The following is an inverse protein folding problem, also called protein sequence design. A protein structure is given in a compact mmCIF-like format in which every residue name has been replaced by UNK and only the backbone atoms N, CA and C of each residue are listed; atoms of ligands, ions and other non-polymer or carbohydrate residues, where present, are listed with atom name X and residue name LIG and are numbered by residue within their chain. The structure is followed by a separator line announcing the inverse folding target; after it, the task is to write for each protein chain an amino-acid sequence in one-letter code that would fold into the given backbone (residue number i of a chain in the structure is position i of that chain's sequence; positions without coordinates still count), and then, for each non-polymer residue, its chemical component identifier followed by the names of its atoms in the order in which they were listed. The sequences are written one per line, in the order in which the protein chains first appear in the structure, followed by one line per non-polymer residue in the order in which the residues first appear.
data_IF_069724920905
#
_entry.id   IF_069724920905
#
_cell.length_a   1.000
_cell.length_b   1.000
_cell.length_c   1.000
_cell.angle_alpha   90.00
_cell.angle_beta   90.00
_cell.angle_gamma   90.00
#
_symmetry.space_group_name_H-M   'P 1'
#
loop_
_entity.id
_entity.type
_entity.pdbx_description
1 polymer ?
#
# COMPACT_ATOMS: atom_id res chain seq x y z
N UNK A 1 -4.45 2.55 -11.42
CA UNK A 1 -5.57 0.74 -11.06
C UNK A 1 -6.66 1.63 -11.63
N UNK A 2 -7.13 0.60 -12.43
CA UNK A 2 -8.96 0.48 -12.93
C UNK A 2 -9.67 0.27 -11.85
N UNK A 3 -9.42 -0.88 -10.87
CA UNK A 3 -10.02 -1.46 -10.55
C UNK A 3 -10.23 -0.41 -9.29
N UNK A 4 -9.65 0.60 -8.85
CA UNK A 4 -9.82 1.03 -7.76
C UNK A 4 -10.85 2.28 -8.41
N UNK A 5 -10.87 2.90 -9.35
CA UNK A 5 -12.01 3.99 -9.71
C UNK A 5 -13.20 3.09 -10.05
N UNK A 6 -13.25 1.87 -10.23
CA UNK A 6 -14.82 1.46 -10.28
C UNK A 6 -15.16 1.22 -8.97
N UNK A 7 -14.35 0.38 -7.85
CA UNK A 7 -14.71 0.92 -6.32
C UNK A 7 -14.62 2.04 -5.45
N UNK A 8 -14.38 3.17 -6.58
CA UNK A 8 -14.83 4.62 -5.97
C UNK A 8 -16.41 4.68 -6.93
N UNK A 9 -16.57 4.55 -8.13
CA UNK A 9 -17.87 4.31 -8.67
C UNK A 9 -18.83 3.96 -8.46
N UNK A 10 -18.70 2.54 -7.75
CA UNK A 10 -19.69 1.71 -6.79
C UNK A 10 -20.43 2.75 -5.59
N UNK A 11 -19.16 2.73 -5.21
CA UNK A 11 -19.95 3.29 -3.46
C UNK A 11 -20.14 4.66 -3.69
N UNK A 12 -19.93 5.30 -3.99
CA UNK A 12 -20.11 7.06 -4.96
C UNK A 12 -21.59 7.01 -5.34
N UNK A 13 -21.58 6.10 -6.96
CA UNK A 13 -23.33 5.94 -7.38
C UNK A 13 -24.09 5.55 -6.12
N UNK A 14 -23.57 4.70 -5.11
CA UNK A 14 -24.80 4.00 -3.90
C UNK A 14 -25.26 4.91 -2.92
N UNK A 15 -24.10 5.72 -2.71
CA UNK A 15 -23.98 6.83 -1.54
C UNK A 15 -25.07 8.32 -1.95
N UNK A 16 -25.33 8.35 -3.36
CA UNK A 16 -25.50 9.84 -3.63
C UNK A 16 -27.04 9.57 -3.69
N UNK A 17 -27.67 10.93 -2.56
CA UNK A 17 -28.93 10.48 -2.64
C UNK A 17 -29.45 11.66 -4.25
N UNK A 18 -28.97 11.86 -5.02
CA UNK A 18 -29.67 12.65 -6.07
C UNK A 18 -28.31 12.75 -7.56
N UNK A 19 -28.82 13.08 -8.70
CA UNK A 19 -27.57 13.49 -9.62
C UNK A 19 -28.03 15.24 -9.93
N UNK A 20 -27.09 15.57 -10.11
CA UNK A 20 -25.35 15.07 -10.29
C UNK A 20 -24.79 14.68 -9.27
N UNK A 21 -23.71 13.81 -8.90
CA UNK A 21 -23.40 12.82 -8.03
C UNK A 21 -22.31 14.68 -7.55
N UNK A 22 -22.24 15.36 -6.79
CA UNK A 22 -21.31 16.31 -5.57
C UNK A 22 -20.33 15.97 -5.36
N UNK A 23 -19.37 16.70 -5.02
CA UNK A 23 -18.38 16.22 -4.42
C UNK A 23 -18.37 15.47 -2.96
N UNK A 24 -19.52 16.09 -2.22
CA UNK A 24 -19.06 15.76 -0.49
C UNK A 24 -19.88 14.04 -0.92
N UNK A 25 -20.37 14.30 -1.97
CA UNK A 25 -21.07 12.58 -1.44
C UNK A 25 -19.77 11.50 -2.23
N UNK A 26 -18.58 12.01 -3.28
CA UNK A 26 -16.99 11.71 -3.15
C UNK A 26 -16.41 11.19 -2.30
N UNK A 27 -16.93 12.94 -0.86
CA UNK A 27 -15.69 12.58 0.35
C UNK A 27 -16.32 11.77 1.33
N UNK A 28 -17.80 11.81 1.24
CA UNK A 28 -18.98 10.51 2.01
C UNK A 28 -18.16 9.06 1.54
N UNK A 29 -18.38 8.99 0.69
CA UNK A 29 -18.03 7.50 0.27
C UNK A 29 -16.31 6.99 0.48
N UNK A 30 -15.49 7.92 0.86
CA UNK A 30 -13.83 7.45 1.30
C UNK A 30 -13.94 6.68 2.08
N UNK A 31 -14.48 6.47 3.36
CA UNK A 31 -14.24 5.14 4.31
C UNK A 31 -14.31 4.02 4.23
N UNK A 32 -15.95 4.01 2.95
CA UNK A 32 -16.65 2.85 2.98
C UNK A 32 -15.28 2.03 1.46
N UNK A 33 -15.35 3.44 0.43
CA UNK A 33 -14.11 2.50 -0.21
C UNK A 33 -12.97 1.80 0.17
N UNK A 34 -12.29 2.82 0.75
CA UNK A 34 -10.86 2.45 1.63
C UNK A 34 -11.25 1.26 2.70
N UNK A 35 -12.51 0.94 2.85
CA UNK A 35 -12.78 -0.22 3.59
C UNK A 35 -12.89 -1.64 2.98
N UNK A 36 -13.49 -1.11 1.69
CA UNK A 36 -13.28 -2.49 1.01
C UNK A 36 -11.87 -2.65 0.17
N UNK A 37 -11.28 -1.95 -0.15
CA UNK A 37 -10.06 -2.16 -0.49
C UNK A 37 -9.15 -2.56 0.68
N UNK A 38 -9.51 -1.73 1.35
CA UNK A 38 -8.22 -2.48 2.90
C UNK A 38 -8.88 -3.93 3.19
N UNK A 39 -10.03 -5.07 3.24
CA UNK A 39 -10.51 -5.83 3.11
C UNK A 39 -10.55 -6.88 1.98
N UNK A 40 -10.16 -6.41 0.81
CA UNK A 40 -10.84 -7.67 -0.14
C UNK A 40 -9.77 -7.07 -1.32
N UNK A 41 -8.81 -6.25 -1.66
CA UNK A 41 -8.13 -5.99 -2.63
C UNK A 41 -6.05 -5.99 -1.53
N UNK A 42 -5.81 -5.09 -0.29
CA UNK A 42 -4.95 -5.03 0.33
C UNK A 42 -4.77 -6.40 1.50
N UNK A 43 -5.73 -7.02 1.81
CA UNK A 43 -5.61 -7.47 3.26
C UNK A 43 -5.06 -9.05 2.09
N UNK A 44 -6.00 -9.16 1.16
CA UNK A 44 -5.36 -10.42 0.49
C UNK A 44 -4.16 -10.84 0.13
N UNK A 45 -3.22 -9.43 -0.04
CA UNK A 45 -1.86 -9.74 -0.72
C UNK A 45 -0.94 -9.73 0.43
N UNK A 46 -1.65 -9.10 1.68
CA UNK A 46 -1.04 -8.75 3.34
C UNK A 46 -0.50 -10.23 3.37
N UNK A 47 -1.88 -10.98 3.36
CA UNK A 47 -1.95 -12.35 4.14
C UNK A 47 -0.90 -13.33 3.20
N UNK A 48 0.10 -12.76 2.61
CA UNK A 48 0.47 -13.88 1.70
C UNK A 48 1.95 -13.55 2.29
N UNK A 49 2.25 -12.47 2.84
CA UNK A 49 3.48 -12.08 3.22
C UNK A 49 4.07 -13.11 4.71
N UNK A 50 5.33 -13.10 4.67
CA UNK A 50 6.05 -13.23 5.57
C UNK A 50 6.46 -12.10 6.47
N UNK A 51 6.54 -12.34 8.00
CA UNK A 51 6.87 -11.56 9.08
C UNK A 51 7.77 -10.47 8.62
N UNK A 52 8.83 -10.77 8.11
CA UNK A 52 9.62 -10.02 7.77
C UNK A 52 9.60 -9.11 6.39
N UNK A 53 9.00 -10.32 5.41
CA UNK A 53 8.61 -8.66 4.69
C UNK A 53 7.37 -8.04 4.99
N UNK A 54 6.52 -8.00 5.39
CA UNK A 54 6.01 -7.11 6.69
C UNK A 54 6.71 -6.37 7.03
N UNK A 55 7.47 -6.31 7.58
CA UNK A 55 8.66 -4.99 8.34
C UNK A 55 8.74 -4.54 7.33
N UNK A 56 9.55 -5.09 6.16
CA UNK A 56 10.16 -4.28 5.43
C UNK A 56 9.35 -3.15 4.08
N UNK A 57 7.98 -4.07 4.26
CA UNK A 57 6.76 -2.88 3.34
C UNK A 57 6.19 -1.86 4.30
N UNK A 58 6.08 -2.45 5.58
CA UNK A 58 6.29 -1.34 7.46
C UNK A 58 7.21 -0.25 7.04
N UNK A 59 8.21 -0.60 6.80
CA UNK A 59 9.53 0.85 6.85
C UNK A 59 9.60 1.42 5.72
N UNK A 60 8.83 1.24 4.72
CA UNK A 60 8.86 1.49 3.02
C UNK A 60 7.67 2.52 3.55
N UNK A 61 6.61 2.38 4.43
CA UNK A 61 5.52 2.82 4.57
C UNK A 61 5.72 4.24 5.56
N UNK A 62 6.71 3.93 6.34
CA UNK A 62 7.07 5.16 7.27
C UNK A 62 7.94 6.27 6.67
N UNK A 63 8.80 5.74 5.63
CA UNK A 63 9.48 6.98 5.38
C UNK A 63 8.79 7.57 3.61
N UNK A 64 7.48 6.89 3.59
CA UNK A 64 6.89 7.79 3.39
C UNK A 64 6.12 7.35 1.68
N UNK A 65 5.69 8.41 0.94
CA UNK A 65 5.33 7.93 -0.51
C UNK A 65 6.31 8.02 -1.40
N UNK A 66 6.66 7.43 -2.47
CA UNK A 66 7.94 7.35 -3.20
C UNK A 66 8.53 6.16 -3.27
N UNK A 67 9.69 6.63 -4.30
CA UNK A 67 10.79 5.44 -4.61
C UNK A 67 11.72 5.63 -3.54
N UNK A 68 12.50 4.41 -2.21
CA UNK A 68 12.79 4.42 -1.20
C UNK A 68 14.39 3.45 -1.64
N UNK A 69 15.81 3.70 -1.23
CA UNK A 69 16.50 3.43 -1.20
C UNK A 69 16.61 2.74 -0.66
N UNK A 70 17.54 0.99 -0.68
CA UNK A 70 17.76 0.19 0.17
C UNK A 70 18.68 0.34 1.41
N UNK A 71 19.10 1.18 1.26
CA UNK A 71 19.94 1.72 2.66
C UNK A 71 18.95 2.44 3.56
N UNK A 72 18.03 3.36 3.13
CA UNK A 72 17.21 4.02 3.89
C UNK A 72 16.13 2.78 5.11
N UNK A 73 15.87 1.97 4.00
CA UNK A 73 14.81 1.22 4.26
C UNK A 73 15.25 0.25 5.47
N UNK A 74 16.56 -0.13 5.35
CA UNK A 74 17.68 -0.89 6.16
C UNK A 74 17.93 0.18 7.78
N UNK A 75 18.41 1.39 7.35
CA UNK A 75 18.40 2.09 8.62
C UNK A 75 16.57 2.12 9.46
N UNK A 76 16.10 2.51 9.12
CA UNK A 76 14.51 2.22 9.64
C UNK A 76 14.37 0.82 10.25
N UNK A 77 14.85 -0.30 9.53
CA UNK A 77 14.66 -1.61 10.03
C UNK A 77 16.22 -1.60 11.35
N UNK A 78 16.75 -0.99 11.43
CA UNK A 78 18.18 -0.95 11.94
C UNK A 78 18.49 -2.23 12.00
N UNK A 79 18.92 -2.87 10.93
CA UNK A 79 19.42 -3.80 10.28
C UNK A 79 20.67 -3.30 8.96
N UNK A 80 21.85 -4.50 8.69
CA UNK A 80 22.53 -3.90 7.99
C UNK A 80 21.65 -3.84 6.52
N UNK A 81 21.88 -3.39 5.35
CA UNK A 81 21.62 -3.31 4.12
C UNK A 81 21.89 -4.81 3.55
N UNK A 82 22.53 -5.55 3.12
CA UNK A 82 22.77 -6.42 2.91
C UNK A 82 21.68 -7.85 2.98
N UNK A 83 21.18 -7.47 4.87
CA UNK A 83 20.30 -8.21 5.16
C UNK A 83 19.11 -8.30 4.51
N UNK A 84 18.67 -7.05 3.88
CA UNK A 84 17.52 -7.28 3.24
C UNK A 84 17.77 -7.12 1.85
N UNK A 85 18.31 -7.57 1.35
CA UNK A 85 18.03 -7.79 -0.21
C UNK A 85 17.21 -9.00 -0.35
N UNK A 86 17.21 -10.25 -0.04
CA UNK A 86 16.55 -11.65 0.35
C UNK A 86 15.30 -11.40 0.28
N UNK A 87 14.31 -10.15 1.08
CA UNK A 87 13.05 -9.78 1.44
C UNK A 87 12.87 -9.07 -0.15
N UNK A 88 13.56 -8.20 -0.17
CA UNK A 88 13.41 -6.94 -1.44
C UNK A 88 13.06 -8.02 -2.72
N UNK A 89 14.08 -9.25 -3.08
CA UNK A 89 14.12 -10.17 -3.57
C UNK A 89 12.57 -10.98 -4.20
N UNK A 90 12.34 -11.33 -2.79
CA UNK A 90 10.60 -12.12 -2.74
C UNK A 90 9.48 -11.22 -2.62
N UNK A 91 9.92 -9.95 -2.68
CA UNK A 91 8.43 -9.04 -2.48
C UNK A 91 8.57 -8.71 -4.23
N UNK A 92 9.68 -8.39 -4.45
CA UNK A 92 9.58 -8.62 -6.17
C UNK A 92 8.90 -9.14 -6.85
N UNK A 93 9.27 -10.52 -6.48
CA UNK A 93 8.56 -11.66 -6.77
C UNK A 93 7.10 -11.95 -6.57
N UNK A 94 6.98 -11.53 -5.73
CA UNK A 94 5.22 -11.60 -5.30
C UNK A 94 4.26 -9.90 -5.69
N UNK A 95 5.19 -9.18 -6.80
CA UNK A 95 4.57 -8.26 -7.25
C UNK A 95 4.33 -6.92 -6.32
N UNK A 96 5.02 -6.85 -4.87
CA UNK A 96 4.40 -6.15 -3.94
C UNK A 96 4.92 -4.70 -4.06
N UNK A 97 6.39 -5.47 -4.94
CA UNK A 97 7.57 -3.44 -5.31
C UNK A 97 8.08 -4.08 -6.00
N UNK A 98 8.25 -2.84 -7.22
CA UNK A 98 9.09 -3.00 -8.16
C UNK A 98 9.94 -1.40 -8.06
N UNK A 99 11.27 -2.18 -8.63
CA UNK A 99 12.85 -0.81 -9.23
C UNK A 99 12.44 0.37 -9.80
N UNK A 100 11.62 1.09 -9.90
CA UNK A 100 12.15 2.58 -10.70
C UNK A 100 13.54 2.80 -11.05
N UNK A 101 14.58 2.91 -10.47
CA UNK A 101 15.51 2.91 -10.41
C UNK A 101 16.53 1.87 -9.96
N UNK A 102 17.96 2.13 -10.34
CA UNK A 102 19.10 1.04 -9.93
C UNK A 102 18.88 1.54 -8.28
N UNK A 103 18.34 0.61 -7.26
CA UNK A 103 18.84 1.12 -5.90
C UNK A 103 17.51 1.62 -5.40
N UNK A 104 16.38 1.92 -6.34
CA UNK A 104 15.11 2.38 -5.88
C UNK A 104 14.10 1.31 -5.50
N UNK A 105 13.16 1.28 -4.60
CA UNK A 105 12.08 0.42 -4.27
C UNK A 105 10.66 0.74 -3.83
N UNK A 106 9.72 0.94 -4.79
CA UNK A 106 8.60 1.38 -4.50
C UNK A 106 7.32 0.62 -4.81
N UNK A 107 6.53 0.97 -4.30
CA UNK A 107 5.16 -0.07 -3.56
C UNK A 107 4.38 -0.12 -5.33
N UNK A 108 4.17 -1.25 -5.90
CA UNK A 108 3.37 -1.64 -7.20
C UNK A 108 2.27 -1.06 -7.13
N UNK A 109 1.47 -1.04 -5.91
CA UNK A 109 -0.05 -0.49 -5.46
C UNK A 109 -0.22 0.61 -5.09
N UNK A 110 -0.79 1.60 -5.57
CA UNK A 110 -1.10 2.48 -4.51
C UNK A 110 -2.30 2.23 -3.41
N UNK A 111 -2.05 3.55 -2.15
CA UNK A 111 -2.25 3.25 -0.98
C UNK A 111 -2.02 2.08 -0.63
N UNK A 112 -1.28 1.05 -0.73
CA UNK A 112 -0.74 -0.48 0.21
C UNK A 112 0.34 0.49 1.10
N UNK A 113 0.89 1.49 1.43
CA UNK A 113 1.75 2.65 2.17
C UNK A 113 1.08 2.72 3.04
N UNK A 114 -0.24 3.18 2.85
CA UNK A 114 -1.24 4.12 3.80
C UNK A 114 -2.15 2.75 4.76
N UNK A 115 -2.14 1.57 3.71
CA UNK A 115 -3.15 0.21 4.72
C UNK A 115 -1.77 -0.29 5.70
N UNK A 116 -0.68 -0.54 5.02
CA UNK A 116 0.16 -1.24 6.55
C UNK A 116 0.34 -0.07 7.43
N UNK A 117 0.33 1.32 7.50
CA UNK A 117 0.25 1.98 8.29
C UNK A 117 -0.73 1.72 9.49
N UNK A 118 -2.09 1.52 8.85
CA UNK A 118 -3.58 1.26 9.30
C UNK A 118 -3.18 -0.43 10.05
N UNK A 119 -2.60 -1.18 9.07
CA UNK A 119 -2.95 -2.62 9.58
C UNK A 119 -1.48 -3.15 10.86
N UNK A 120 -0.69 -2.27 10.93
CA UNK A 120 0.69 -2.39 11.64
C UNK A 120 0.90 -0.97 12.27
N UNK A 121 0.32 -1.10 13.32
CA UNK A 121 -0.05 0.45 14.43
C UNK A 121 1.19 -0.08 15.52
N UNK A 122 2.08 1.03 15.46
CA UNK A 122 2.85 1.39 16.79
C UNK A 122 3.86 0.16 16.85
N UNK A 123 4.53 0.70 15.53
CA UNK A 123 5.86 -0.78 15.76
C UNK A 123 7.18 0.21 15.20
#
# INVERSE_FOLDING_TARGET
YPYFLQEWGYHVWNAAPSTPIADDDVRAARSSVIGTLDRDFFRVRFDRLTPKEKDYLRAMAVLGPGGHRSGDIAAALGVRVESVAPRRSGLIAKGMIYSPAHGDTAFTVPLFDQFLLRALPGR
#
